data_IF_398735004796
#
_entry.id   IF_398735004796
#
_cell.length_a   1.000
_cell.length_b   1.000
_cell.length_c   1.000
_cell.angle_alpha   90.00
_cell.angle_beta   90.00
_cell.angle_gamma   90.00
#
_symmetry.space_group_name_H-M   'P 1'
#
loop_
_entity.id
_entity.type
_entity.pdbx_description
1 polymer ?
#
# COMPACT_ATOMS: atom_id res chain seq x y z
N UNK A 1 -12.71 24.34 20.14
CA UNK A 1 -12.82 24.29 20.98
C UNK A 1 -11.25 24.91 22.01
N UNK A 2 -10.65 24.11 23.00
CA UNK A 2 -9.36 24.28 23.14
C UNK A 2 -8.23 24.26 22.15
N UNK A 3 -8.12 23.23 21.23
CA UNK A 3 -6.58 23.07 20.35
C UNK A 3 -6.94 24.66 19.18
N UNK A 4 -7.66 25.39 18.83
CA UNK A 4 -8.22 26.75 18.45
C UNK A 4 -7.71 27.50 18.21
N UNK A 5 -7.18 27.71 20.07
CA UNK A 5 -6.77 29.33 20.35
C UNK A 5 -5.50 28.76 20.87
N UNK A 6 -4.94 27.93 20.85
CA UNK A 6 -3.66 27.50 21.48
C UNK A 6 -2.26 28.58 21.21
N UNK A 7 -1.34 28.99 21.56
CA UNK A 7 -0.22 29.70 20.97
C UNK A 7 0.67 28.87 19.92
N UNK A 8 1.37 29.27 18.76
CA UNK A 8 1.74 29.24 17.88
C UNK A 8 3.46 28.49 18.81
N UNK A 9 3.90 28.80 19.53
CA UNK A 9 4.71 28.01 20.70
C UNK A 9 4.04 26.78 21.23
N UNK A 10 2.78 26.63 21.45
CA UNK A 10 2.64 25.79 22.08
C UNK A 10 2.44 24.58 20.52
N UNK A 11 1.80 24.84 19.46
CA UNK A 11 1.96 23.90 18.82
C UNK A 11 3.26 23.06 17.83
N UNK A 12 4.55 23.83 18.78
CA UNK A 12 5.95 23.21 18.27
C UNK A 12 6.40 22.37 19.74
N UNK A 13 5.79 22.71 21.12
CA UNK A 13 6.54 22.01 21.76
C UNK A 13 6.71 20.47 21.86
N UNK A 14 7.42 19.79 21.70
CA UNK A 14 7.79 18.52 21.54
C UNK A 14 7.39 17.50 22.89
N UNK A 15 7.66 18.06 24.09
CA UNK A 15 6.99 17.47 25.44
C UNK A 15 5.45 17.40 25.18
N UNK A 16 5.11 18.63 24.88
CA UNK A 16 3.28 18.50 24.93
C UNK A 16 2.63 17.76 23.98
N UNK A 17 3.66 17.84 22.34
CA UNK A 17 2.78 16.79 21.66
C UNK A 17 2.90 15.46 21.55
N UNK A 18 4.18 14.83 22.38
CA UNK A 18 4.16 13.53 22.44
C UNK A 18 2.81 12.91 23.50
N UNK A 19 2.93 13.88 24.34
CA UNK A 19 1.84 13.57 25.83
C UNK A 19 0.43 13.45 25.27
N UNK A 20 0.47 14.45 24.14
CA UNK A 20 -1.15 14.66 23.82
C UNK A 20 -1.02 13.39 22.43
N UNK A 21 -0.35 12.80 21.66
CA UNK A 21 -0.57 12.21 20.63
C UNK A 21 -0.80 11.19 20.51
N UNK A 22 -0.89 10.14 21.69
CA UNK A 22 -1.20 8.88 21.82
C UNK A 22 -2.65 8.44 21.62
N UNK A 23 -2.89 9.67 22.92
CA UNK A 23 -4.54 9.89 23.22
C UNK A 23 -5.25 10.45 22.09
N UNK A 24 -4.74 11.35 21.48
CA UNK A 24 -5.39 11.94 20.31
C UNK A 24 -5.58 11.21 19.26
N UNK A 25 -4.46 10.41 18.66
CA UNK A 25 -4.36 9.27 17.70
C UNK A 25 -5.58 8.71 17.89
N UNK A 26 -5.17 7.90 19.25
CA UNK A 26 -6.56 6.93 19.50
C UNK A 26 -7.77 7.50 19.28
N UNK A 27 -8.22 8.60 20.03
CA UNK A 27 -9.71 9.19 19.90
C UNK A 27 -10.09 9.95 18.53
N UNK A 28 -9.05 10.06 17.67
CA UNK A 28 -9.85 10.37 16.49
C UNK A 28 -9.56 8.95 15.33
N UNK A 29 -8.60 8.50 15.42
CA UNK A 29 -9.50 7.05 14.83
C UNK A 29 -10.33 6.22 15.01
N UNK A 30 -10.77 6.35 16.43
CA UNK A 30 -12.33 5.56 16.48
C UNK A 30 -13.54 6.51 16.40
N UNK A 31 -13.14 8.08 16.45
CA UNK A 31 -13.97 8.64 15.95
C UNK A 31 -14.34 8.83 14.11
N UNK A 32 -13.12 8.62 13.51
CA UNK A 32 -13.64 8.67 12.16
C UNK A 32 -13.88 7.37 11.32
N UNK A 33 -13.78 6.15 12.02
CA UNK A 33 -15.04 5.10 11.88
C UNK A 33 -16.28 5.07 12.35
N UNK A 34 -16.56 6.00 12.87
CA UNK A 34 -17.82 6.13 13.70
C UNK A 34 -19.08 6.12 13.20
N UNK A 35 -20.31 5.27 12.50
CA UNK A 35 -21.21 5.56 11.63
C UNK A 35 -22.23 6.82 12.53
N UNK A 36 -21.96 7.28 13.71
CA UNK A 36 -22.89 8.11 14.16
C UNK A 36 -22.20 9.84 13.37
N UNK A 37 -22.64 10.29 12.97
CA UNK A 37 -22.76 11.62 11.93
C UNK A 37 -22.09 12.62 13.15
N UNK A 38 -22.53 12.65 14.31
CA UNK A 38 -22.08 13.73 15.19
C UNK A 38 -20.72 13.59 15.65
N UNK A 39 -20.45 12.15 15.90
CA UNK A 39 -19.17 11.44 16.34
C UNK A 39 -18.13 12.16 14.93
N UNK A 40 -18.84 11.92 13.82
CA UNK A 40 -18.09 11.94 12.54
C UNK A 40 -17.44 13.13 12.24
N UNK A 41 -18.86 14.22 12.72
CA UNK A 41 -18.59 15.53 12.46
C UNK A 41 -17.27 15.91 13.37
N UNK A 42 -17.39 15.72 14.71
CA UNK A 42 -16.00 15.87 15.73
C UNK A 42 -14.81 15.76 15.30
N UNK A 43 -14.67 14.54 14.61
CA UNK A 43 -13.58 13.89 13.81
C UNK A 43 -13.23 14.76 13.37
N UNK A 44 -13.96 15.26 11.97
CA UNK A 44 -13.51 16.35 10.75
C UNK A 44 -13.29 17.23 11.33
N UNK A 45 -13.99 17.91 12.33
CA UNK A 45 -13.73 18.98 13.20
C UNK A 45 -11.87 18.98 13.85
N UNK A 46 -11.83 18.08 14.64
CA UNK A 46 -10.58 17.57 15.08
C UNK A 46 -9.52 17.52 13.99
N UNK A 47 -9.42 16.98 12.91
CA UNK A 47 -8.51 17.09 12.04
C UNK A 47 -8.25 17.83 11.72
N UNK A 48 -9.35 19.21 11.30
CA UNK A 48 -9.22 20.21 10.81
C UNK A 48 -8.16 21.38 11.16
N UNK A 49 -8.41 21.05 12.59
CA UNK A 49 -7.48 21.96 13.58
C UNK A 49 -6.05 21.51 13.25
N UNK A 50 -5.93 20.26 13.24
CA UNK A 50 -4.67 19.22 13.23
C UNK A 50 -4.14 19.81 11.59
N UNK A 51 -4.97 19.98 10.74
CA UNK A 51 -4.30 20.56 9.11
C UNK A 51 -3.99 21.84 9.10
N UNK A 52 -4.68 22.56 9.68
CA UNK A 52 -4.02 24.19 9.53
C UNK A 52 -3.29 24.85 10.71
N UNK A 53 -2.70 23.73 12.17
CA UNK A 53 -2.29 24.22 13.20
C UNK A 53 -1.18 23.61 13.50
N UNK A 54 -1.39 22.13 12.98
CA UNK A 54 -0.31 21.00 13.93
C UNK A 54 0.59 20.56 12.61
N UNK A 55 0.52 20.72 11.55
CA UNK A 55 1.35 20.07 10.12
C UNK A 55 2.60 20.34 10.37
N UNK A 56 3.29 20.93 11.03
CA UNK A 56 5.09 20.87 11.32
C UNK A 56 4.98 19.67 12.28
N UNK A 57 4.39 19.46 13.11
CA UNK A 57 4.42 18.32 14.53
C UNK A 57 3.74 16.80 14.51
N UNK A 58 2.94 16.94 13.44
CA UNK A 58 2.02 15.71 13.52
C UNK A 58 1.98 14.98 12.12
N UNK A 59 3.14 14.81 11.02
CA UNK A 59 3.20 15.28 9.54
C UNK A 59 2.61 13.73 9.49
N UNK A 60 3.24 12.76 10.71
CA UNK A 60 3.20 11.32 10.75
C UNK A 60 1.43 11.41 10.74
N UNK A 61 0.98 11.27 11.45
CA UNK A 61 -0.57 11.32 11.87
C UNK A 61 -1.14 12.19 10.75
N UNK A 62 -1.01 13.02 10.41
CA UNK A 62 -1.65 13.51 8.98
C UNK A 62 -1.61 12.74 8.03
N UNK A 63 -0.70 12.03 7.73
CA UNK A 63 -0.60 11.24 6.55
C UNK A 63 -1.24 9.60 6.50
N UNK A 64 -1.42 9.58 7.79
CA UNK A 64 -2.25 8.25 8.01
C UNK A 64 -4.20 8.94 8.53
N UNK A 65 -4.39 9.92 8.79
CA UNK A 65 -5.66 10.43 9.14
C UNK A 65 -6.17 10.65 7.68
N UNK A 66 -5.02 11.36 7.02
CA UNK A 66 -6.14 12.06 5.55
C UNK A 66 -6.77 11.25 4.75
N UNK A 67 -5.77 9.84 4.41
CA UNK A 67 -6.69 9.05 3.76
C UNK A 67 -7.95 8.45 4.23
N UNK A 68 -7.69 8.16 5.52
CA UNK A 68 -9.05 7.46 6.06
C UNK A 68 -10.25 8.22 6.39
N UNK A 69 -9.83 9.71 6.99
CA UNK A 69 -10.90 10.52 7.01
C UNK A 69 -11.58 11.11 5.75
N UNK A 70 -10.82 11.43 4.65
CA UNK A 70 -11.46 12.16 3.43
C UNK A 70 -11.35 11.11 2.48
N UNK A 71 -9.97 10.36 2.02
CA UNK A 71 -10.33 9.60 0.73
C UNK A 71 -11.31 8.70 0.99
N UNK A 72 -11.06 7.63 2.12
CA UNK A 72 -12.29 6.43 2.18
C UNK A 72 -13.36 7.45 2.23
N UNK A 73 -13.98 8.68 3.17
CA UNK A 73 -15.35 8.65 2.95
C UNK A 73 -15.76 9.55 1.88
N UNK A 74 -15.02 9.71 1.00
CA UNK A 74 -15.40 10.31 -0.46
C UNK A 74 -15.36 9.42 -1.86
N UNK A 75 -14.44 8.35 -1.32
CA UNK A 75 -14.41 7.66 -2.86
C UNK A 75 -15.14 6.31 -2.32
N UNK A 76 -15.73 5.88 -1.01
CA UNK A 76 -16.71 4.84 -0.94
C UNK A 76 -18.11 5.47 -1.03
N UNK A 77 -18.47 4.26 -2.38
CA UNK A 77 -19.72 4.55 -2.94
C UNK A 77 -20.91 4.57 -1.96
N UNK A 78 -20.86 3.15 -1.09
CA UNK A 78 -21.70 2.92 -0.03
C UNK A 78 -22.27 3.73 1.53
N UNK A 79 -20.81 4.65 1.62
CA UNK A 79 -20.94 5.72 2.31
C UNK A 79 -21.63 6.73 3.03
N UNK A 80 -22.36 7.23 4.13
CA UNK A 80 -23.45 8.02 4.01
C UNK A 80 -23.03 9.43 3.36
N UNK A 81 -24.55 9.65 2.82
CA UNK A 81 -24.42 11.02 1.98
C UNK A 81 -23.61 12.26 2.91
N UNK A 82 -24.45 12.47 4.28
CA UNK A 82 -24.12 13.23 5.26
C UNK A 82 -22.82 13.46 5.57
N UNK A 83 -22.09 12.22 5.48
CA UNK A 83 -20.57 12.02 6.12
C UNK A 83 -20.02 12.88 5.38
N UNK A 84 -20.10 12.01 4.06
CA UNK A 84 -19.01 13.01 2.50
C UNK A 84 -19.33 14.61 2.83
N UNK A 85 -20.75 14.95 3.08
CA UNK A 85 -21.27 16.62 3.24
C UNK A 85 -20.13 17.27 4.09
N UNK A 86 -19.99 16.60 5.13
CA UNK A 86 -19.21 17.33 6.53
C UNK A 86 -17.52 17.09 6.55
N UNK A 87 -17.12 15.89 5.50
CA UNK A 87 -15.60 16.34 5.33
C UNK A 87 -15.67 17.18 4.02
N UNK A 88 -16.77 17.54 2.76
CA UNK A 88 -16.40 18.36 1.55
C UNK A 88 -16.48 19.60 2.44
N UNK A 89 -17.62 20.19 3.59
CA UNK A 89 -17.35 21.00 4.56
C UNK A 89 -15.90 21.56 5.15
N UNK A 90 -15.90 20.40 5.54
CA UNK A 90 -14.29 20.60 6.35
C UNK A 90 -12.94 20.90 5.27
N UNK A 91 -13.01 20.22 4.22
CA UNK A 91 -12.41 20.72 2.93
C UNK A 91 -12.14 22.17 2.26
N UNK A 92 -13.47 22.39 2.10
CA UNK A 92 -13.64 24.12 1.62
C UNK A 92 -13.30 24.83 2.66
N UNK A 93 -13.14 24.78 4.08
CA UNK A 93 -12.22 25.53 5.48
C UNK A 93 -10.57 25.62 4.91
N UNK A 94 -10.54 24.44 5.01
CA UNK A 94 -8.55 23.69 4.83
C UNK A 94 -8.01 24.38 3.55
N UNK A 95 -8.95 24.44 2.08
CA UNK A 95 -8.10 24.35 1.69
C UNK A 95 -8.44 26.59 1.29
N UNK A 96 -8.61 26.73 1.65
CA UNK A 96 -8.13 28.51 1.91
C UNK A 96 -7.14 28.95 2.26
N UNK A 97 -6.51 27.74 3.06
CA UNK A 97 -5.04 28.19 3.43
C UNK A 97 -3.90 28.12 2.60
N UNK A 98 -3.44 28.41 1.87
CA UNK A 98 -2.59 27.99 0.57
C UNK A 98 -1.52 27.38 0.81
N UNK A 99 -1.08 27.69 2.60
CA UNK A 99 0.14 26.72 3.24
C UNK A 99 0.02 25.37 3.26
N UNK A 100 -1.50 24.91 3.70
CA UNK A 100 -1.75 23.90 3.86
C UNK A 100 -1.62 22.70 2.78
N UNK A 101 -1.95 23.36 1.21
CA UNK A 101 -2.50 22.78 -0.04
C UNK A 101 -0.54 22.66 -0.22
N UNK A 102 0.35 23.54 -0.29
CA UNK A 102 1.35 23.30 -0.48
C UNK A 102 2.10 22.21 0.24
N UNK A 103 1.49 22.50 1.75
CA UNK A 103 2.54 21.16 2.50
C UNK A 103 1.59 19.87 2.27
N UNK A 104 0.38 19.55 1.80
CA UNK A 104 -0.13 18.58 1.92
C UNK A 104 0.62 18.19 0.31
N UNK A 105 1.12 18.78 -0.43
CA UNK A 105 2.16 17.85 -1.63
C UNK A 105 3.12 17.73 -1.66
N UNK A 106 3.77 18.82 -0.69
CA UNK A 106 5.08 18.48 -0.53
C UNK A 106 5.36 17.32 0.36
N UNK A 107 4.55 17.37 1.46
CA UNK A 107 5.27 16.29 2.62
C UNK A 107 4.54 15.23 2.21
N UNK A 108 3.61 14.64 1.18
CA UNK A 108 3.15 13.17 1.37
C UNK A 108 3.06 12.76 -0.73
N UNK A 109 2.53 13.85 -1.31
CA UNK A 109 2.80 13.27 -2.93
C UNK A 109 4.43 13.48 -3.45
N UNK A 110 5.39 14.61 -2.72
CA UNK A 110 6.89 14.15 -3.33
C UNK A 110 7.69 13.43 -2.38
N UNK A 111 6.71 12.46 -1.29
CA UNK A 111 7.35 12.10 -0.34
C UNK A 111 6.57 10.23 -1.05
N UNK A 112 8.11 9.62 -1.73
CA UNK A 112 8.16 8.16 -1.29
C UNK A 112 7.28 7.24 -0.47
N UNK A 113 7.39 7.37 0.19
CA UNK A 113 6.98 6.31 1.22
C UNK A 113 5.50 6.98 2.19
N UNK A 114 4.94 7.97 1.24
CA UNK A 114 3.82 8.77 2.08
C UNK A 114 2.75 8.21 0.68
N UNK A 115 1.29 8.63 0.72
CA UNK A 115 0.64 8.24 -0.09
C UNK A 115 0.23 9.56 -0.75
N UNK A 116 -0.08 9.48 -2.23
CA UNK A 116 -0.57 10.98 -2.93
C UNK A 116 -2.03 11.66 -2.36
N UNK A 117 -1.91 12.13 -0.97
CA UNK A 117 -2.62 12.86 -0.96
C UNK A 117 -3.52 14.09 -1.33
N UNK A 118 -2.53 15.06 -1.73
CA UNK A 118 -3.08 15.93 -2.75
C UNK A 118 -4.04 15.52 -3.95
N UNK A 119 -3.15 14.46 -5.22
CA UNK A 119 -3.70 14.68 -6.44
C UNK A 119 -4.94 13.56 -5.93
N UNK A 120 -4.60 12.65 -5.11
CA UNK A 120 -6.05 11.72 -5.07
C UNK A 120 -7.38 12.22 -4.39
N UNK A 121 -6.96 13.60 -3.38
CA UNK A 121 -7.97 14.43 -3.32
C UNK A 121 -8.57 14.92 -4.66
N UNK A 122 -7.63 15.80 -5.00
CA UNK A 122 -8.21 16.96 -6.18
C UNK A 122 -8.94 15.74 -7.01
N UNK A 123 -8.18 14.89 -7.73
CA UNK A 123 -9.19 13.65 -8.49
C UNK A 123 -10.10 13.29 -7.94
N UNK A 124 -10.39 12.84 -6.74
CA UNK A 124 -11.95 12.24 -5.90
C UNK A 124 -12.81 13.25 -6.37
N UNK A 125 -12.55 14.73 -5.35
CA UNK A 125 -13.30 15.63 -5.93
C UNK A 125 -14.04 16.10 -7.45
N UNK A 126 -13.12 15.84 -8.22
CA UNK A 126 -13.51 16.27 -9.61
C UNK A 126 -14.50 15.04 -10.21
N UNK A 127 -14.09 13.78 -9.58
CA UNK A 127 -14.74 13.06 -10.32
C UNK A 127 -16.50 13.00 -9.34
N UNK A 128 -16.41 13.28 -8.01
CA UNK A 128 -17.63 13.49 -7.69
C UNK A 128 -18.34 14.91 -8.54
N UNK A 129 -17.38 15.90 -8.44
CA UNK A 129 -17.77 17.08 -9.22
C UNK A 129 -18.85 16.36 -10.89
N UNK A 130 -18.01 16.24 -11.79
CA UNK A 130 -18.26 15.48 -12.98
C UNK A 130 -19.90 14.41 -12.67
N UNK A 131 -20.11 14.00 -11.60
CA UNK A 131 -21.21 12.72 -11.37
C UNK A 131 -21.03 11.52 -12.55
N UNK A 132 -21.11 10.22 -12.04
CA UNK A 132 -20.79 9.19 -12.55
C UNK A 132 -22.34 8.59 -13.49
N UNK A 133 -23.14 9.04 -12.53
CA UNK A 133 -24.55 8.23 -13.17
C UNK A 133 -25.68 9.40 -13.70
N UNK A 134 -25.97 8.71 -14.18
CA UNK A 134 -27.47 9.51 -14.66
C UNK A 134 -28.63 9.37 -13.75
N UNK A 135 -28.71 10.03 -12.95
CA UNK A 135 -29.63 10.19 -11.36
C UNK A 135 -31.02 10.39 -12.13
N UNK A 136 -31.69 9.41 -11.65
CA UNK A 136 -33.34 10.09 -11.75
C UNK A 136 -33.76 10.71 -10.98
N UNK A 137 -34.66 11.94 -11.74
CA UNK A 137 -35.04 13.38 -11.19
C UNK A 137 -36.06 12.83 -9.98
N UNK A 138 -36.23 11.73 -10.29
CA UNK A 138 -37.44 11.66 -8.90
C UNK A 138 -36.53 10.93 -7.32
N UNK A 139 -35.61 10.62 -7.62
CA UNK A 139 -34.97 10.31 -6.54
C UNK A 139 -35.28 11.11 -5.10
N UNK A 140 -35.26 10.40 -4.10
CA UNK A 140 -35.19 11.26 -2.71
C UNK A 140 -33.74 11.61 -2.46
N UNK A 141 -32.96 11.06 -2.65
CA UNK A 141 -31.26 11.78 -2.60
C UNK A 141 -30.99 12.62 -3.91
N UNK A 142 -31.91 12.90 -4.67
CA UNK A 142 -31.38 13.88 -5.79
C UNK A 142 -31.08 14.99 -5.33
N UNK A 143 -31.30 15.77 -4.38
CA UNK A 143 -30.88 17.01 -3.74
C UNK A 143 -30.06 16.93 -3.03
N UNK A 144 -29.70 15.64 -2.50
CA UNK A 144 -28.39 15.50 -1.44
C UNK A 144 -27.08 15.49 -2.66
N UNK A 145 -27.44 14.76 -3.33
CA UNK A 145 -26.47 14.18 -4.38
C UNK A 145 -25.91 15.56 -4.99
N UNK A 146 -26.65 16.68 -5.58
CA UNK A 146 -26.63 17.58 -6.16
C UNK A 146 -25.91 18.32 -5.19
N UNK A 147 -26.11 18.92 -4.01
CA UNK A 147 -25.52 19.36 -2.88
C UNK A 147 -23.95 18.91 -3.04
N UNK A 148 -24.08 17.86 -2.88
CA UNK A 148 -22.35 16.94 -2.74
C UNK A 148 -21.54 17.47 -4.09
N UNK A 149 -22.15 17.22 -5.03
CA UNK A 149 -21.59 18.03 -6.66
C UNK A 149 -21.09 19.12 -6.41
N UNK A 150 -21.85 19.92 -5.64
CA UNK A 150 -21.90 21.88 -5.74
C UNK A 150 -20.74 22.03 -4.57
N UNK A 151 -20.91 21.25 -3.64
CA UNK A 151 -19.43 21.18 -2.83
C UNK A 151 -18.07 20.70 -2.96
N UNK A 152 -18.08 20.04 -3.99
CA UNK A 152 -17.42 19.39 -4.38
C UNK A 152 -16.70 19.90 -5.05
N UNK A 153 -17.30 21.04 -6.41
CA UNK A 153 -17.15 22.06 -7.16
C UNK A 153 -16.35 23.36 -6.22
N UNK A 154 -17.27 23.50 -5.50
CA UNK A 154 -16.48 24.62 -4.49
C UNK A 154 -15.24 24.22 -3.49
N UNK A 155 -15.13 23.15 -3.01
CA UNK A 155 -13.52 22.81 -3.21
C UNK A 155 -12.64 22.54 -4.26
N UNK A 156 -12.57 22.72 -5.11
CA UNK A 156 -11.94 22.53 -6.30
C UNK A 156 -11.40 23.51 -6.68
N UNK A 157 -12.72 24.88 -6.82
CA UNK A 157 -12.44 26.28 -6.68
C UNK A 157 -11.79 26.95 -5.74
N UNK A 158 -12.08 26.20 -4.64
CA UNK A 158 -11.23 27.09 -3.68
C UNK A 158 -10.05 27.04 -3.10
N UNK A 159 -9.53 25.76 -3.90
CA UNK A 159 -8.11 25.06 -3.87
C UNK A 159 -7.49 25.67 -5.10
N UNK A 160 -7.84 26.14 -6.13
CA UNK A 160 -7.37 26.86 -7.06
C UNK A 160 -7.25 28.30 -6.76
N UNK A 161 -7.74 28.71 -6.03
CA UNK A 161 -8.01 30.46 -5.60
C UNK A 161 -7.37 30.66 -4.84
N UNK A 162 -6.89 29.67 -3.61
CA UNK A 162 -6.03 29.46 -2.75
C UNK A 162 -4.50 29.38 -3.35
N UNK A 163 -4.22 28.85 -4.52
CA UNK A 163 -3.28 28.28 -5.05
C UNK A 163 -2.40 29.38 -5.99
N UNK A 164 -3.76 30.23 -6.67
CA UNK A 164 -3.32 31.48 -7.39
C UNK A 164 -2.83 32.19 -6.16
N UNK A 165 -3.43 32.64 -4.87
CA UNK A 165 -3.27 33.72 -4.21
C UNK A 165 -1.55 33.67 -3.32
N UNK A 166 -1.70 32.27 -2.83
CA UNK A 166 0.21 31.77 -3.08
C UNK A 166 0.72 32.09 -4.06
N UNK A 167 0.27 32.12 -4.95
CA UNK A 167 1.31 32.54 -5.89
C UNK A 167 1.59 34.19 -6.90
N UNK A 168 0.75 35.04 -6.08
CA UNK A 168 0.38 36.56 -5.86
C UNK A 168 1.63 36.40 -4.59
N UNK A 169 1.10 36.02 -3.52
CA UNK A 169 2.31 36.30 -2.22
C UNK A 169 3.60 36.02 -2.18
N UNK A 170 3.89 35.44 -3.80
CA UNK A 170 5.07 34.54 -3.69
C UNK A 170 5.74 35.92 -4.80
N UNK A 171 4.74 36.14 -5.78
CA UNK A 171 5.77 37.13 -6.66
C UNK A 171 5.73 38.69 -6.16
N UNK A 172 5.23 38.91 -5.11
CA UNK A 172 5.19 40.17 -4.21
C UNK A 172 6.32 40.11 -3.16
N UNK A 173 6.52 38.89 -2.57
CA UNK A 173 7.94 38.71 -2.13
C UNK A 173 9.16 39.04 -2.60
N UNK A 174 9.01 38.22 -4.30
CA UNK A 174 10.39 38.60 -5.12
C UNK A 174 10.30 39.81 -5.67
N UNK A 175 9.07 40.98 -5.59
CA UNK A 175 9.70 42.04 -6.05
C UNK A 175 10.19 43.15 -5.30
N UNK A 176 9.40 42.43 -4.11
CA UNK A 176 10.38 43.76 -2.85
C UNK A 176 11.68 42.89 -2.49
N UNK A 177 12.06 41.99 -2.83
CA UNK A 177 13.72 41.14 -2.23
C UNK A 177 14.53 41.77 -3.82
N UNK A 178 13.94 42.15 -4.62
CA UNK A 178 14.54 42.98 -6.16
C UNK A 178 14.55 44.71 -5.90
N UNK A 179 13.73 44.84 -4.94
CA UNK A 179 13.47 46.44 -4.96
C UNK A 179 14.43 46.63 -3.35
N UNK A 180 14.96 45.54 -2.43
CA UNK A 180 15.75 46.10 -1.53
C UNK A 180 17.35 45.53 -1.92
N UNK A 181 17.80 45.27 -2.75
CA UNK A 181 19.08 45.03 -3.62
C UNK A 181 19.70 45.91 -4.31
N UNK A 182 19.95 46.55 -4.07
CA UNK A 182 20.85 47.85 -4.57
C UNK A 182 22.25 47.75 -4.33
N UNK A 183 22.25 47.02 -3.07
CA UNK A 183 23.39 47.33 -2.30
C UNK A 183 23.82 45.41 -1.74
N UNK A 184 24.97 45.13 -2.36
CA UNK A 184 25.50 43.91 -2.01
C UNK A 184 25.37 42.83 -3.43
N UNK A 185 26.47 42.32 -4.05
CA UNK A 185 26.43 41.44 -4.99
C UNK A 185 26.69 40.08 -4.18
N UNK A 186 25.56 39.21 -4.23
CA UNK A 186 25.80 37.69 -3.55
C UNK A 186 24.19 37.09 -3.71
N UNK A 187 23.56 37.40 -4.79
CA UNK A 187 22.24 36.63 -5.05
C UNK A 187 22.24 35.03 -6.17
N UNK A 188 23.15 35.28 -6.97
CA UNK A 188 23.37 33.92 -7.48
C UNK A 188 23.18 32.55 -6.68
N UNK A 189 23.26 32.28 -5.38
CA UNK A 189 23.79 30.86 -5.01
C UNK A 189 22.28 30.87 -4.29
N UNK A 190 21.76 31.70 -3.39
CA UNK A 190 19.98 31.52 -3.49
C UNK A 190 19.08 31.30 -4.31
N UNK A 191 18.92 31.48 -5.66
CA UNK A 191 18.24 31.49 -6.67
C UNK A 191 18.46 30.17 -7.50
N UNK A 192 19.85 29.68 -7.45
CA UNK A 192 20.05 27.83 -7.86
C UNK A 192 19.82 27.42 -7.05
N UNK A 193 19.89 27.42 -5.17
CA UNK A 193 19.51 26.07 -4.79
C UNK A 193 17.99 25.89 -4.39
N UNK A 194 17.19 26.78 -4.89
CA UNK A 194 15.61 26.97 -5.09
C UNK A 194 15.11 26.73 -6.15
N UNK A 195 15.70 27.18 -7.27
CA UNK A 195 15.40 25.84 -8.22
C UNK A 195 16.14 24.82 -8.38
N UNK A 196 16.80 24.04 -7.71
CA UNK A 196 17.09 22.95 -7.65
C UNK A 196 16.14 22.10 -6.70
N UNK A 197 15.75 23.14 -5.57
CA UNK A 197 15.08 22.15 -4.40
C UNK A 197 13.68 21.80 -5.29
N UNK A 198 12.74 23.08 -6.46
CA UNK A 198 12.12 22.67 -6.83
C UNK A 198 11.99 21.68 -7.58
N UNK A 199 12.92 21.55 -8.48
CA UNK A 199 13.26 20.56 -9.82
C UNK A 199 13.58 19.56 -8.86
N UNK A 200 14.28 19.39 -7.54
CA UNK A 200 14.15 18.01 -6.55
C UNK A 200 12.37 17.63 -6.60
N UNK A 201 11.51 18.17 -6.26
CA UNK A 201 10.57 17.76 -5.70
C UNK A 201 9.28 17.62 -7.17
N UNK A 202 9.87 18.39 -7.74
CA UNK A 202 8.89 17.54 -9.48
C UNK A 202 10.05 16.55 -10.11
N UNK A 203 11.54 15.53 -10.05
CA UNK A 203 12.17 14.77 -10.12
C UNK A 203 11.73 13.66 -8.96
N UNK A 204 11.27 14.22 -7.96
CA UNK A 204 10.90 12.56 -6.90
C UNK A 204 9.27 12.38 -7.20
N UNK A 205 8.49 13.40 -7.23
CA UNK A 205 7.23 13.15 -7.46
C UNK A 205 6.75 12.71 -9.14
N UNK A 206 7.52 12.91 -10.10
CA UNK A 206 7.80 12.19 -11.16
C UNK A 206 8.12 10.82 -11.38
N UNK A 207 9.10 10.60 -10.40
CA UNK A 207 9.68 8.93 -10.48
C UNK A 207 8.74 8.09 -9.74
N UNK A 208 8.12 9.04 -8.49
CA UNK A 208 7.26 8.31 -7.61
C UNK A 208 5.87 7.61 -8.58
N UNK A 209 5.23 8.89 -9.30
CA UNK A 209 4.26 8.67 -10.81
C UNK A 209 4.96 7.52 -11.34
N UNK A 210 5.54 7.41 -12.24
CA UNK A 210 6.02 7.01 -12.68
C UNK A 210 5.92 4.89 -11.88
N UNK A 211 6.48 5.14 -11.20
CA UNK A 211 6.52 4.00 -10.09
C UNK A 211 5.31 3.17 -9.53
N UNK A 212 4.34 4.29 -9.10
CA UNK A 212 2.90 3.89 -8.86
C UNK A 212 2.03 3.51 -10.51
N UNK A 213 2.18 4.05 -11.60
CA UNK A 213 1.81 3.68 -13.06
C UNK A 213 2.45 2.24 -13.14
N UNK A 214 4.04 2.31 -13.10
CA UNK A 214 4.67 0.66 -13.10
C UNK A 214 3.98 -0.16 -12.09
N UNK A 215 3.68 -0.15 -10.87
CA UNK A 215 3.10 -1.45 -9.72
C UNK A 215 1.46 -1.30 -10.48
N UNK A 216 0.83 -0.46 -10.85
CA UNK A 216 -0.53 -0.66 -11.54
C UNK A 216 -0.61 -1.49 -12.84
N UNK A 217 0.15 -1.22 -13.75
CA UNK A 217 0.38 -2.09 -14.82
C UNK A 217 1.08 -3.25 -14.77
N UNK A 218 1.71 -3.58 -13.48
CA UNK A 218 2.01 -5.17 -13.14
C UNK A 218 0.98 -5.81 -12.75
N UNK A 219 0.37 -5.09 -11.27
CA UNK A 219 -0.94 -5.53 -11.22
C UNK A 219 -2.19 -5.72 -12.42
N UNK A 220 -1.91 -5.24 -13.40
CA UNK A 220 -3.30 -5.37 -14.26
C UNK A 220 -2.45 -6.79 -15.61
N UNK A 221 -1.25 -6.85 -15.35
CA UNK A 221 -0.43 -7.32 -16.85
C UNK A 221 0.99 -7.52 -16.33
N UNK A 222 1.18 -8.53 -15.72
CA UNK A 222 2.85 -8.54 -14.56
C UNK A 222 4.09 -8.03 -15.72
N UNK A 223 3.75 -9.44 -16.89
CA UNK A 223 4.98 -9.10 -17.78
C UNK A 223 5.67 -7.58 -18.26
N UNK A 224 4.22 -7.46 -18.79
CA UNK A 224 4.38 -5.45 -19.35
C UNK A 224 5.13 -4.83 -17.87
N UNK A 225 4.25 -5.25 -17.03
CA UNK A 225 4.82 -4.18 -15.83
C UNK A 225 6.37 -4.20 -16.03
N UNK A 226 6.80 -5.71 -15.67
CA UNK A 226 8.35 -5.47 -15.29
C UNK A 226 9.15 -5.06 -17.14
N UNK A 227 7.96 -5.00 -18.01
CA UNK A 227 9.18 -4.44 -19.16
C UNK A 227 8.75 -2.74 -18.97
N UNK A 228 7.48 -2.65 -18.17
CA UNK A 228 7.76 -0.95 -18.24
C UNK A 228 8.65 -0.25 -17.10
N UNK A 229 8.74 -1.55 -15.73
CA UNK A 229 10.08 -0.89 -14.82
C UNK A 229 11.58 -0.98 -15.54
N UNK A 230 11.50 -2.05 -16.38
CA UNK A 230 13.02 -2.11 -16.99
C UNK A 230 13.16 -0.93 -17.60
N UNK A 231 12.04 -0.98 -18.92
CA UNK A 231 12.30 0.86 -19.85
C UNK A 231 12.52 1.82 -19.12
N UNK A 232 11.84 2.43 -17.86
CA UNK A 232 11.94 3.57 -17.27
C UNK A 232 13.17 3.52 -16.23
N UNK A 233 13.69 2.74 -16.24
CA UNK A 233 15.05 2.26 -15.32
C UNK A 233 14.77 2.34 -13.85
N UNK A 234 13.58 1.54 -13.58
CA UNK A 234 13.31 2.12 -12.39
C UNK A 234 14.08 0.26 -11.45
N UNK A 235 14.55 -0.32 -12.20
CA UNK A 235 14.53 -1.69 -11.67
C UNK A 235 15.83 -1.83 -12.70
N UNK A 236 17.20 -2.48 -12.17
CA UNK A 236 18.00 -2.68 -13.54
C UNK A 236 17.90 -4.09 -13.90
N UNK A 237 17.45 -3.95 -15.06
CA UNK A 237 17.48 -5.49 -16.33
C UNK A 237 18.56 -7.37 -15.77
N UNK A 238 18.39 -7.20 -14.42
CA UNK A 238 18.63 -8.02 -13.81
C UNK A 238 17.86 -9.27 -13.08
N UNK A 239 17.70 -10.34 -13.57
CA UNK A 239 16.74 -11.35 -12.39
C UNK A 239 16.85 -10.85 -10.94
N UNK A 240 17.89 -10.81 -10.18
CA UNK A 240 17.90 -10.50 -8.94
C UNK A 240 17.29 -9.41 -8.43
N UNK A 241 17.28 -7.72 -9.18
CA UNK A 241 17.06 -6.89 -8.96
C UNK A 241 15.29 -6.90 -8.97
N UNK A 242 15.32 -7.86 -9.81
CA UNK A 242 13.45 -8.24 -10.24
C UNK A 242 12.83 -9.05 -9.31
N UNK A 243 13.80 -9.94 -8.62
CA UNK A 243 13.21 -10.57 -7.50
C UNK A 243 13.09 -9.89 -6.04
N UNK A 244 14.00 -9.16 -6.03
CA UNK A 244 14.23 -7.90 -5.13
C UNK A 244 13.15 -6.88 -4.92
N UNK A 245 12.41 -6.59 -6.15
CA UNK A 245 11.75 -5.47 -6.52
C UNK A 245 10.01 -6.23 -6.04
N UNK A 246 10.19 -7.46 -6.44
CA UNK A 246 8.83 -8.37 -6.38
C UNK A 246 8.70 -8.94 -4.60
N UNK A 247 9.76 -8.78 -4.08
CA UNK A 247 9.70 -9.44 -3.00
C UNK A 247 9.26 -8.11 -1.59
N UNK A 248 9.56 -7.07 -1.85
CA UNK A 248 9.86 -5.71 -0.99
C UNK A 248 8.75 -4.95 -0.98
N UNK A 249 8.35 -4.83 -2.50
CA UNK A 249 7.21 -3.90 -2.68
C UNK A 249 5.39 -4.66 -2.28
N UNK A 250 5.10 -3.93 -0.85
CA UNK A 250 3.79 -4.64 -0.62
C UNK A 250 2.93 -4.02 -1.41
N UNK A 251 2.77 -2.94 -2.22
CA UNK A 251 1.49 -2.59 -3.16
C UNK A 251 1.10 -3.61 -4.00
N UNK A 252 2.44 -4.45 -4.68
CA UNK A 252 2.30 -5.50 -5.48
C UNK A 252 0.65 -6.58 -5.12
N UNK A 253 0.06 -7.10 -6.17
CA UNK A 253 -0.69 -8.43 -5.83
C UNK A 253 -0.07 -9.64 -6.34
N UNK A 254 -0.38 -9.98 -5.13
CA UNK A 254 0.30 -11.30 -4.75
C UNK A 254 0.08 -12.64 -5.57
N UNK A 255 -1.10 -12.04 -6.46
CA UNK A 255 -1.85 -13.24 -7.07
C UNK A 255 -1.15 -13.10 -8.80
N UNK A 256 -0.69 -11.64 -9.11
CA UNK A 256 -0.04 -11.39 -10.45
C UNK A 256 1.47 -11.79 -9.73
N UNK A 257 1.86 -11.81 -8.58
CA UNK A 257 3.27 -11.91 -8.11
C UNK A 257 3.50 -13.77 -8.56
N UNK A 258 2.66 -14.54 -8.32
CA UNK A 258 2.63 -15.88 -7.79
C UNK A 258 2.54 -15.98 -9.91
N UNK A 259 1.58 -15.44 -10.67
CA UNK A 259 1.15 -15.66 -12.36
C UNK A 259 2.34 -15.33 -12.71
N UNK A 260 3.10 -14.41 -12.37
CA UNK A 260 4.80 -13.86 -13.04
C UNK A 260 5.77 -15.05 -12.68
N UNK A 261 6.07 -14.96 -11.37
CA UNK A 261 6.77 -15.94 -11.14
C UNK A 261 6.41 -17.42 -11.71
N UNK A 262 5.32 -17.86 -12.24
CA UNK A 262 5.18 -19.22 -12.78
C UNK A 262 5.22 -19.07 -14.62
N UNK A 263 5.68 -18.13 -14.61
CA UNK A 263 5.92 -18.08 -16.39
C UNK A 263 6.83 -18.88 -16.97
N UNK A 264 6.87 -19.47 -18.45
CA UNK A 264 7.67 -20.36 -18.55
C UNK A 264 9.16 -19.42 -19.56
N UNK A 265 9.14 -18.58 -19.96
CA UNK A 265 9.84 -17.66 -20.63
C UNK A 265 11.25 -17.42 -19.60
N UNK A 266 12.36 -17.21 -20.54
CA UNK A 266 13.76 -17.67 -19.57
C UNK A 266 14.06 -16.12 -18.81
N UNK A 267 13.59 -15.01 -18.84
CA UNK A 267 13.31 -13.99 -18.08
C UNK A 267 12.93 -14.34 -16.80
N UNK A 268 11.25 -14.32 -16.78
CA UNK A 268 10.70 -14.93 -16.08
C UNK A 268 10.98 -16.14 -14.78
N UNK A 269 11.64 -16.85 -15.24
CA UNK A 269 12.54 -18.40 -14.77
C UNK A 269 13.20 -17.63 -14.18
N UNK A 270 14.72 -17.43 -14.66
CA UNK A 270 15.09 -16.87 -13.93
C UNK A 270 15.37 -15.80 -12.60
N UNK A 271 14.16 -14.89 -13.27
CA UNK A 271 13.71 -14.21 -11.87
C UNK A 271 13.10 -15.15 -10.61
N UNK A 272 12.25 -15.88 -11.03
CA UNK A 272 11.93 -17.12 -9.97
C UNK A 272 12.85 -17.95 -9.16
N UNK A 273 13.92 -18.18 -9.90
CA UNK A 273 14.88 -18.69 -9.07
C UNK A 273 15.72 -17.51 -8.32
N UNK A 274 16.15 -16.38 -8.60
CA UNK A 274 16.47 -15.65 -8.60
C UNK A 274 15.96 -15.21 -6.74
N UNK A 275 14.51 -15.29 -6.70
CA UNK A 275 13.15 -15.00 -5.61
C UNK A 275 13.69 -16.07 -4.83
N UNK A 276 13.30 -17.09 -5.57
CA UNK A 276 13.94 -18.54 -4.70
C UNK A 276 15.10 -18.79 -3.92
N UNK A 277 16.18 -18.18 -4.48
CA UNK A 277 17.09 -18.37 -4.47
C UNK A 277 17.48 -17.19 -3.23
N UNK A 278 16.73 -15.90 -3.29
CA UNK A 278 16.84 -14.97 -2.03
C UNK A 278 16.44 -15.16 -0.51
N UNK A 279 15.60 -16.53 -0.45
CA UNK A 279 15.35 -17.16 0.62
C UNK A 279 16.12 -17.62 1.29
N UNK A 280 16.51 -18.02 2.87
CA UNK A 280 17.10 -18.65 3.53
C UNK A 280 16.03 -19.89 4.63
N UNK A 281 16.33 -21.42 4.18
CA UNK A 281 15.16 -22.01 4.72
C UNK A 281 16.21 -22.76 5.97
N UNK A 282 17.57 -22.75 5.63
CA UNK A 282 18.77 -23.55 6.92
C UNK A 282 17.91 -23.65 8.11
N UNK A 283 17.51 -24.66 8.64
CA UNK A 283 17.35 -25.08 9.98
C UNK A 283 15.78 -24.59 10.22
N UNK A 284 15.29 -24.34 9.17
CA UNK A 284 13.38 -23.93 9.43
C UNK A 284 12.95 -26.03 9.15
N UNK A 285 11.94 -26.12 9.78
CA UNK A 285 11.32 -27.16 9.36
C UNK A 285 10.33 -27.27 8.05
N UNK A 286 9.89 -28.30 7.24
CA UNK A 286 9.31 -28.19 6.14
C UNK A 286 8.15 -27.46 6.15
N UNK A 287 7.28 -27.33 7.12
CA UNK A 287 6.04 -26.88 6.88
C UNK A 287 6.23 -25.20 7.60
N UNK A 288 7.04 -24.92 8.20
CA UNK A 288 7.44 -23.44 8.39
C UNK A 288 8.27 -22.91 7.09
N UNK A 289 8.96 -23.28 6.34
CA UNK A 289 9.63 -23.23 5.55
C UNK A 289 8.55 -22.68 4.07
N UNK A 290 8.06 -23.93 4.50
CA UNK A 290 6.95 -23.87 3.26
C UNK A 290 6.06 -22.91 3.03
N UNK A 291 4.98 -22.74 4.46
CA UNK A 291 4.58 -21.22 4.75
C UNK A 291 5.18 -19.62 4.37
N UNK A 292 6.43 -19.78 4.99
CA UNK A 292 7.22 -18.33 4.66
C UNK A 292 7.21 -18.03 3.18
N UNK A 293 7.61 -19.49 2.24
CA UNK A 293 7.63 -19.79 0.97
C UNK A 293 6.64 -18.19 0.17
N UNK A 294 5.35 -19.50 0.66
CA UNK A 294 3.81 -19.04 0.04
C UNK A 294 3.27 -17.89 0.76
N UNK A 295 3.90 -17.22 1.71
CA UNK A 295 3.15 -15.80 2.19
C UNK A 295 3.94 -14.53 1.23
N UNK A 296 4.80 -14.53 0.29
CA UNK A 296 4.96 -13.62 -0.33
C UNK A 296 4.46 -13.85 -1.43
N UNK A 297 3.94 -14.85 -2.21
CA UNK A 297 2.57 -14.59 -3.20
C UNK A 297 1.61 -16.14 -3.16
N UNK A 298 0.68 -15.58 -4.36
CA UNK A 298 -0.03 -16.76 -3.92
C UNK A 298 0.46 -17.81 -4.99
N UNK A 299 -0.10 -18.66 -4.96
CA UNK A 299 0.16 -20.16 -6.11
C UNK A 299 -1.07 -19.93 -7.29
N UNK A 300 -0.62 -20.17 -8.60
CA UNK A 300 -1.28 -20.07 -9.85
C UNK A 300 -1.87 -21.78 -9.95
N UNK A 301 -3.35 -21.47 -10.51
CA UNK A 301 -4.38 -22.55 -10.50
C UNK A 301 -3.66 -23.47 -11.46
N UNK A 302 -2.99 -22.95 -12.32
CA UNK A 302 -2.11 -23.80 -13.57
C UNK A 302 -1.16 -24.79 -13.25
N UNK A 303 -1.49 -26.20 -13.01
CA UNK A 303 -0.39 -27.46 -12.34
C UNK A 303 1.10 -26.88 -12.94
N UNK A 304 0.86 -26.70 -14.55
CA UNK A 304 2.55 -26.50 -15.11
C UNK A 304 2.73 -25.49 -14.28
N UNK A 305 2.45 -24.06 -13.77
CA UNK A 305 2.78 -23.48 -13.17
C UNK A 305 3.62 -23.85 -11.83
N UNK A 306 2.28 -24.25 -10.78
CA UNK A 306 2.68 -24.72 -9.74
C UNK A 306 4.18 -26.16 -9.17
N UNK A 307 4.16 -26.35 -10.59
CA UNK A 307 5.09 -27.15 -10.35
C UNK A 307 6.97 -27.45 -10.46
N UNK A 308 6.73 -26.30 -11.57
CA UNK A 308 8.13 -25.17 -11.58
C UNK A 308 8.54 -24.53 -10.44
N UNK A 309 7.42 -24.21 -9.94
CA UNK A 309 7.58 -22.96 -8.47
C UNK A 309 7.81 -24.29 -7.62
N UNK A 310 7.27 -25.41 -7.02
CA UNK A 310 7.39 -26.71 -6.34
C UNK A 310 8.76 -26.92 -6.53
N UNK A 311 9.01 -27.29 -7.80
CA UNK A 311 10.51 -27.96 -8.20
C UNK A 311 11.89 -26.83 -7.89
N UNK A 312 11.87 -25.82 -8.00
CA UNK A 312 12.77 -25.01 -7.74
C UNK A 312 12.88 -24.92 -6.14
N UNK A 313 11.39 -24.41 -4.99
CA UNK A 313 11.02 -24.89 -3.96
C UNK A 313 12.09 -26.13 -3.16
N UNK A 314 11.87 -27.24 -4.04
CA UNK A 314 12.12 -28.45 -3.37
C UNK A 314 13.58 -28.38 -3.26
N UNK A 315 14.17 -28.33 -4.70
CA UNK A 315 15.55 -28.22 -4.94
C UNK A 315 16.25 -26.76 -3.83
N UNK A 316 15.85 -25.92 -3.52
CA UNK A 316 16.41 -24.87 -2.63
C UNK A 316 16.21 -25.34 -1.09
N UNK A 317 14.88 -26.26 -0.61
CA UNK A 317 15.14 -26.42 0.20
C UNK A 317 15.86 -27.37 1.17
N UNK A 318 16.24 -28.47 -0.32
CA UNK A 318 17.84 -29.68 0.03
C UNK A 318 18.68 -28.99 0.14
N UNK A 319 19.04 -28.03 -0.68
CA UNK A 319 20.35 -27.40 -0.64
C UNK A 319 20.64 -26.69 0.75
N UNK A 320 20.01 -25.78 1.21
CA UNK A 320 20.03 -25.49 2.70
C UNK A 320 19.53 -26.28 3.80
N UNK A 321 19.11 -27.69 4.02
CA UNK A 321 19.21 -28.70 4.87
C UNK A 321 20.03 -29.94 3.99
N UNK A 322 21.33 -29.93 4.11
CA UNK A 322 21.78 -31.12 3.53
C UNK A 322 21.70 -32.35 4.78
N UNK A 323 20.66 -33.38 3.76
CA UNK A 323 20.70 -34.54 4.90
C UNK A 323 19.42 -34.87 5.86
N UNK A 324 18.62 -34.07 4.83
CA UNK A 324 17.37 -34.38 5.35
C UNK A 324 16.48 -35.03 4.57
N UNK A 325 17.07 -35.07 3.54
CA UNK A 325 16.37 -35.71 2.33
C UNK A 325 16.97 -36.15 1.06
N UNK A 326 17.53 -37.23 0.71
CA UNK A 326 18.23 -37.97 -0.40
C UNK A 326 18.37 -37.22 -1.27
N UNK A 327 16.96 -36.80 -2.00
CA UNK A 327 17.13 -35.94 -3.25
C UNK A 327 15.90 -35.08 -3.23
N UNK A 328 16.04 -34.32 -3.96
CA UNK A 328 15.20 -33.49 -4.17
C UNK A 328 13.62 -33.37 -4.46
N UNK A 329 13.46 -35.01 -5.43
CA UNK A 329 12.07 -35.23 -5.73
C UNK A 329 11.54 -36.07 -4.59
N UNK A 330 11.67 -36.32 -3.30
CA UNK A 330 10.96 -36.21 -1.76
C UNK A 330 10.73 -34.86 -1.64
N UNK A 331 11.46 -33.68 -1.36
CA UNK A 331 11.02 -32.60 -0.85
C UNK A 331 9.99 -32.25 -2.03
N UNK A 332 10.11 -32.49 -3.31
CA UNK A 332 9.02 -32.20 -4.46
C UNK A 332 7.59 -32.75 -4.24
N UNK A 333 7.29 -34.05 -3.98
CA UNK A 333 6.24 -34.64 -3.57
C UNK A 333 5.93 -34.36 -2.50
N UNK A 334 6.94 -34.17 -1.60
CA UNK A 334 6.40 -33.89 0.09
C UNK A 334 5.45 -32.13 -0.40
N UNK A 335 6.06 -31.74 -0.70
CA UNK A 335 5.57 -30.30 -1.40
C UNK A 335 4.08 -29.99 -1.96
N UNK A 336 4.18 -30.86 -2.76
CA UNK A 336 2.80 -31.28 -3.10
C UNK A 336 1.70 -32.08 -2.58
N UNK A 337 1.63 -32.73 -1.38
CA UNK A 337 1.33 -33.66 -0.50
C UNK A 337 0.55 -31.94 0.42
N UNK A 338 1.86 -31.71 0.65
CA UNK A 338 1.37 -30.04 1.76
C UNK A 338 0.62 -29.60 1.07
N UNK A 339 0.16 -28.62 -0.26
CA UNK A 339 -0.40 -28.19 -0.83
C UNK A 339 -1.95 -29.15 -1.32
N UNK A 340 -2.12 -30.26 -1.36
CA UNK A 340 -3.47 -31.11 -1.03
C UNK A 340 -3.77 -30.95 0.20
N UNK A 341 -3.22 -31.60 1.10
CA UNK A 341 -3.54 -31.24 2.59
C UNK A 341 -4.25 -30.68 3.14
N UNK A 342 -3.57 -29.37 2.91
CA UNK A 342 -4.07 -27.77 2.87
C UNK A 342 -5.47 -27.79 2.32
N UNK A 343 -5.43 -28.10 0.93
CA UNK A 343 -6.83 -27.69 0.28
C UNK A 343 -8.27 -28.63 0.95
N UNK A 344 -7.46 -30.11 1.18
CA UNK A 344 -8.19 -31.32 1.95
C UNK A 344 -8.76 -30.69 3.51
N UNK A 345 -7.85 -30.10 4.12
CA UNK A 345 -8.24 -29.74 5.80
C UNK A 345 -9.05 -28.28 5.69
N UNK A 346 -8.61 -27.44 5.04
CA UNK A 346 -9.34 -26.24 5.05
C UNK A 346 -10.74 -25.80 3.93
N UNK A 347 -10.67 -26.81 3.12
CA UNK A 347 -11.74 -26.28 2.45
C UNK A 347 -12.90 -27.22 2.67
N UNK A 348 -14.16 -26.44 3.08
CA UNK A 348 -15.41 -27.13 3.67
C UNK A 348 -16.07 -27.85 2.43
N UNK A 349 -15.76 -27.88 1.39
CA UNK A 349 -16.14 -29.12 -0.03
C UNK A 349 -16.02 -30.49 -0.12
N UNK A 350 -14.68 -30.35 1.06
CA UNK A 350 -14.09 -31.41 0.81
C UNK A 350 -14.69 -32.77 2.02
N UNK A 351 -15.04 -33.65 1.83
CA UNK A 351 -15.34 -34.44 2.74
C UNK A 351 -15.50 -36.12 2.41
N UNK A 352 -15.11 -36.98 3.24
CA UNK A 352 -14.30 -37.02 4.47
C UNK A 352 -12.95 -36.39 3.81
N UNK A 353 -12.61 -35.64 5.91
CA UNK A 353 -11.49 -35.51 5.55
C UNK A 353 -10.26 -36.07 6.10
N UNK A 354 -8.91 -36.39 5.17
CA UNK A 354 -8.08 -37.32 4.88
C UNK A 354 -7.40 -37.40 6.38
N UNK A 355 -7.31 -38.47 7.50
CA UNK A 355 -6.37 -38.51 8.42
C UNK A 355 -4.88 -38.39 8.47
N UNK A 356 -4.44 -38.41 9.99
CA UNK A 356 -3.18 -38.64 9.57
C UNK A 356 -2.09 -39.94 9.20
N UNK A 357 -2.80 -40.97 9.67
CA UNK A 357 -2.28 -42.16 8.73
C UNK A 357 -2.77 -42.47 7.96
N UNK A 358 -3.90 -41.94 6.97
CA UNK A 358 -3.58 -41.73 5.39
C UNK A 358 -2.67 -40.95 4.63
N UNK A 359 -2.00 -39.97 5.59
CA UNK A 359 -1.38 -38.61 5.00
C UNK A 359 -0.19 -39.32 4.97
N UNK A 360 -0.01 -39.99 6.32
CA UNK A 360 1.68 -40.73 6.25
C UNK A 360 1.87 -42.13 5.30
N UNK A 361 0.47 -43.10 5.09
CA UNK A 361 0.57 -43.90 4.36
C UNK A 361 0.45 -43.40 2.40
N UNK A 362 0.44 -42.61 1.90
CA UNK A 362 -0.05 -42.02 1.17
C UNK A 362 1.62 -41.30 0.65
N UNK A 363 2.40 -41.07 1.80
CA UNK A 363 3.50 -40.23 1.14
C UNK A 363 5.00 -41.39 1.50
N UNK A 364 4.33 -42.63 1.92
CA UNK A 364 4.85 -43.93 2.25
C UNK A 364 5.46 -43.97 1.01
N UNK A 365 6.83 -44.08 0.47
CA UNK A 365 7.16 -45.20 -0.70
C UNK A 365 7.69 -46.20 -0.56
N UNK A 366 7.49 -47.24 -0.93
CA UNK A 366 8.24 -48.65 -1.04
C UNK A 366 9.24 -48.70 -0.36
N UNK A 367 10.27 -47.90 -0.85
CA UNK A 367 11.71 -47.47 -0.39
C UNK A 367 11.66 -46.62 0.59
N UNK A 368 12.73 -47.39 1.69
CA UNK A 368 12.62 -46.43 3.03
C UNK A 368 13.63 -45.54 3.14
N UNK A 369 14.73 -45.70 2.06
CA UNK A 369 15.72 -44.61 1.77
C UNK A 369 15.14 -43.37 0.83
N UNK A 370 14.26 -43.79 0.26
CA UNK A 370 13.12 -42.16 -0.49
C UNK A 370 12.47 -41.63 0.13
N UNK A 371 11.83 -42.09 1.51
CA UNK A 371 10.75 -41.55 2.41
C UNK A 371 10.87 -40.60 2.93
N UNK A 372 10.42 -39.56 3.18
CA UNK A 372 10.43 -38.63 4.39
C UNK A 372 9.97 -39.15 5.89
N UNK A 373 11.08 -39.07 6.81
CA UNK A 373 10.58 -39.52 8.11
C UNK A 373 9.13 -39.46 8.58
N UNK A 374 8.97 -40.58 9.06
CA UNK A 374 7.45 -40.86 9.83
C UNK A 374 7.11 -39.17 10.61
N UNK A 375 8.34 -39.21 11.89
CA UNK A 375 8.07 -38.07 12.54
C UNK A 375 7.84 -36.68 12.00
N UNK A 376 8.54 -36.60 10.81
CA UNK A 376 8.40 -35.22 9.94
C UNK A 376 6.62 -35.26 9.23
N UNK A 377 6.10 -36.33 8.77
CA UNK A 377 5.20 -36.30 8.14
C UNK A 377 3.80 -36.42 9.25
N UNK A 378 4.28 -36.35 10.19
CA UNK A 378 2.98 -36.57 10.95
C UNK A 378 3.28 -34.89 12.03
N UNK A 379 4.10 -34.28 11.91
CA UNK A 379 4.20 -32.85 12.17
C UNK A 379 3.80 -32.40 10.99
N UNK A 380 4.22 -32.44 9.85
CA UNK A 380 3.34 -31.36 8.55
C UNK A 380 2.29 -31.37 8.85
N UNK A 381 1.43 -32.89 9.52
CA UNK A 381 0.07 -33.37 9.32
C UNK A 381 -0.58 -32.04 10.15
N UNK A 382 0.26 -32.33 11.81
CA UNK A 382 -0.63 -31.67 12.40
C UNK A 382 -0.49 -30.00 12.54
N UNK A 383 0.65 -29.33 12.20
CA UNK A 383 0.57 -28.01 11.69
C UNK A 383 -0.34 -27.44 10.58
N UNK A 384 -0.33 -28.54 8.99
CA UNK A 384 -1.39 -28.08 8.56
C UNK A 384 -2.72 -28.00 8.88
N UNK A 385 -2.93 -28.83 9.20
CA UNK A 385 -4.60 -28.81 10.27
C UNK A 385 -5.06 -27.93 10.84
N UNK A 386 -4.01 -27.64 11.82
CA UNK A 386 -3.68 -26.83 13.11
C UNK A 386 -4.25 -25.07 12.24
N UNK A 387 -3.03 -25.08 11.52
CA UNK A 387 -3.07 -23.49 10.66
C UNK A 387 -2.84 -23.68 9.49
N UNK A 388 -4.28 -22.99 8.62
CA UNK A 388 -3.86 -23.07 7.63
C UNK A 388 -2.80 -22.25 6.85
N UNK A 389 -2.48 -22.57 5.42
CA UNK A 389 -1.52 -22.02 4.92
C UNK A 389 -2.26 -20.59 3.89
N UNK A 390 -2.33 -19.34 4.71
CA UNK A 390 -2.89 -18.70 4.11
C UNK A 390 -2.41 -17.86 2.61
N UNK A 391 -2.99 -18.26 1.70
CA UNK A 391 -2.70 -18.03 0.31
C UNK A 391 -3.85 -16.58 0.18
N UNK A 392 -3.80 -16.12 0.79
CA UNK A 392 -5.47 -15.17 0.44
C UNK A 392 -4.79 -13.93 1.54
N UNK A 393 -4.59 -12.81 1.30
CA UNK A 393 -4.75 -11.64 2.23
C UNK A 393 -6.09 -11.37 2.69
N UNK A 394 -6.36 -11.68 3.79
CA UNK A 394 -7.86 -11.44 4.40
C UNK A 394 -8.13 -9.78 4.57
N UNK A 395 -8.61 -9.63 3.26
CA UNK A 395 -9.21 -8.46 2.65
C UNK A 395 -10.27 -7.83 3.50
N UNK A 396 -10.00 -7.55 5.10
CA UNK A 396 -10.41 -7.30 6.00
C UNK A 396 -11.14 -5.50 5.77
#
# INVERSE_FOLDING_TARGET
GLLEGVSHSFTKSLNIIDSVKAYLSYVLLRASVSQSPAIFQYATGIFAVLLLRFRESLKVEIGIFFPLIVLRSLDGSEYPLNLKLSVLRMLEKVCKDPQMLVDLYVNYDCDLDAPNSFERMVTTLSRIAQGTQSVDPNSVNATQIGSIKGSSLQCLVSVLKSLVDWEKVRRESKQSKDQKSIEEESSAAESQGRSDLANNFEKVKAHKSTMEAAISEFNRHPVKGIEFLKTNSLVENTPVSVAHFLRNTPSLDKAMIGDYLGQHEEFPLAVMHAYVDSMHFSGMKFHTAIREFLRGFRLPGEAQKIDRIMEKFAERYCADNPGLFKNADTAYVLAYAVIMLNTDAHNPMVWPKMTKAEFVRMNATNDPEECAPTELLEEIYDSIVQEEIKMKDDTA
#
